data_IF_018164168982
#
_entry.id   IF_018164168982
#
_cell.length_a   1.000
_cell.length_b   1.000
_cell.length_c   1.000
_cell.angle_alpha   90.00
_cell.angle_beta   90.00
_cell.angle_gamma   90.00
#
_symmetry.space_group_name_H-M   'P 1'
#
loop_
_entity.id
_entity.type
_entity.pdbx_description
1 polymer ?
#
# COMPACT_ATOMS: atom_id res chain seq x y z
N UNK A 1 7.09 19.11 -0.94
CA UNK A 1 5.51 18.10 -0.77
C UNK A 1 4.59 19.10 -1.23
N UNK A 2 3.86 18.22 -2.41
CA UNK A 2 2.58 19.24 -2.64
C UNK A 2 1.33 19.48 -1.88
N UNK A 3 1.46 20.68 -1.71
CA UNK A 3 0.06 20.97 -0.90
C UNK A 3 -1.28 20.73 -1.55
N UNK A 4 -2.40 19.57 -1.01
CA UNK A 4 -3.43 19.36 -1.73
C UNK A 4 -4.49 20.55 -1.35
N UNK A 5 -4.93 20.38 -3.00
CA UNK A 5 -6.38 21.18 -2.78
C UNK A 5 -7.61 20.01 -1.59
N UNK A 6 -8.21 21.08 -0.51
CA UNK A 6 -8.80 20.48 0.35
C UNK A 6 -10.30 20.49 0.14
N UNK A 7 -10.94 19.89 -0.19
CA UNK A 7 -12.70 19.41 -0.02
C UNK A 7 -12.79 18.47 0.94
N UNK A 8 -14.61 18.51 0.96
CA UNK A 8 -15.43 17.27 1.98
C UNK A 8 -16.13 17.16 0.69
N UNK A 9 -16.79 15.33 1.51
CA UNK A 9 -17.56 14.45 1.01
C UNK A 9 -19.10 15.30 1.86
N UNK A 10 -20.38 14.59 1.28
CA UNK A 10 -21.21 15.07 2.37
C UNK A 10 -21.74 14.58 3.27
N UNK A 11 -21.06 13.67 3.79
CA UNK A 11 -20.95 12.40 5.23
C UNK A 11 -20.04 12.90 5.72
N UNK A 12 -19.06 14.50 5.22
CA UNK A 12 -18.13 14.95 6.16
C UNK A 12 -16.62 14.31 5.96
N UNK A 13 -16.36 13.35 5.34
CA UNK A 13 -15.38 13.03 5.22
C UNK A 13 -14.32 13.97 4.26
N UNK A 14 -12.72 14.15 4.52
CA UNK A 14 -11.77 14.08 3.75
C UNK A 14 -11.85 14.34 2.50
N UNK A 15 -11.37 14.96 1.13
CA UNK A 15 -11.02 14.73 -0.32
C UNK A 15 -9.87 15.64 -0.17
N UNK A 16 -8.80 15.06 -0.45
CA UNK A 16 -7.62 16.27 -1.35
C UNK A 16 -7.16 15.02 -2.84
N UNK A 17 -7.18 16.59 -3.38
CA UNK A 17 -7.00 16.54 -4.65
C UNK A 17 -5.28 17.05 -4.82
N UNK A 18 -3.96 16.69 -5.53
CA UNK A 18 -3.22 16.50 -5.90
C UNK A 18 -3.90 16.63 -7.15
N UNK A 19 -2.36 17.60 -7.82
CA UNK A 19 -2.31 18.28 -9.20
C UNK A 19 -1.27 18.01 -9.86
N UNK A 20 -1.63 18.50 -10.98
CA UNK A 20 0.18 18.56 -11.99
C UNK A 20 0.25 19.83 -11.90
N UNK A 21 1.68 20.18 -12.15
CA UNK A 21 1.35 21.98 -12.20
C UNK A 21 0.70 22.51 -13.63
N UNK A 22 0.24 23.67 -13.02
CA UNK A 22 -0.55 24.21 -14.23
C UNK A 22 -2.15 23.72 -14.24
N UNK A 23 -2.52 22.44 -13.45
CA UNK A 23 -3.86 21.51 -13.56
C UNK A 23 -4.27 23.01 -12.16
N UNK A 24 -5.81 22.96 -11.76
CA UNK A 24 -5.94 23.27 -10.86
C UNK A 24 -7.87 22.95 -10.43
N UNK A 25 -7.87 22.08 -9.38
CA UNK A 25 -8.90 21.09 -9.25
C UNK A 25 -9.96 22.02 -8.88
N UNK A 26 -11.20 21.54 -9.17
CA UNK A 26 -12.13 22.27 -9.20
C UNK A 26 -13.49 21.46 -8.64
N UNK A 27 -12.97 21.33 -7.29
CA UNK A 27 -14.01 20.11 -6.60
C UNK A 27 -15.66 21.09 -6.96
N UNK A 28 -16.72 20.66 -6.87
CA UNK A 28 -18.07 20.83 -6.70
C UNK A 28 -18.62 20.51 -5.28
N UNK A 29 -20.04 20.52 -4.76
CA UNK A 29 -20.18 20.03 -3.60
C UNK A 29 -21.01 18.64 -3.56
N UNK A 30 -20.70 17.85 -3.14
CA UNK A 30 -20.89 16.49 -2.57
C UNK A 30 -22.49 16.39 -2.74
N UNK A 31 -23.53 16.27 -3.21
CA UNK A 31 -25.19 16.16 -2.85
C UNK A 31 -25.03 15.09 -3.08
N UNK A 32 -24.69 13.84 -3.23
CA UNK A 32 -24.93 12.58 -2.88
C UNK A 32 -26.16 12.52 -1.69
N UNK A 33 -27.16 11.31 -1.54
CA UNK A 33 -28.13 11.62 -0.36
C UNK A 33 -27.56 10.11 0.66
N UNK A 34 -26.24 10.84 0.75
CA UNK A 34 -25.79 9.74 2.11
C UNK A 34 -26.00 9.94 3.72
N UNK A 35 -26.17 9.25 4.24
CA UNK A 35 -26.43 9.21 5.84
C UNK A 35 -25.23 9.84 6.64
N UNK A 36 -25.29 10.66 7.38
CA UNK A 36 -24.30 11.68 8.34
C UNK A 36 -23.74 9.92 8.94
N UNK A 37 -22.25 10.17 9.05
CA UNK A 37 -21.45 9.22 9.09
C UNK A 37 -21.75 8.64 10.95
N UNK A 38 -21.61 7.48 10.96
CA UNK A 38 -22.12 6.48 12.55
C UNK A 38 -21.12 6.94 13.42
N UNK A 39 -20.64 7.80 14.10
CA UNK A 39 -20.27 7.73 15.25
C UNK A 39 -20.14 6.28 16.78
N UNK A 40 -20.64 5.10 16.20
CA UNK A 40 -20.85 4.11 16.69
C UNK A 40 -19.61 3.24 15.87
N UNK A 41 -18.77 2.68 16.88
CA UNK A 41 -17.56 1.49 16.76
C UNK A 41 -17.95 0.77 15.76
N UNK A 42 -17.31 1.16 14.99
CA UNK A 42 -17.67 0.73 13.24
C UNK A 42 -16.64 -0.90 13.24
N UNK A 43 -15.87 -1.43 13.52
CA UNK A 43 -14.53 -2.03 13.73
C UNK A 43 -14.29 -2.33 15.20
N UNK A 44 -13.85 -3.59 15.62
CA UNK A 44 -13.49 -4.20 16.73
C UNK A 44 -11.83 -4.77 16.68
N UNK A 45 -10.71 -4.39 17.34
CA UNK A 45 -9.81 -4.99 17.19
C UNK A 45 -9.63 -6.46 18.66
N UNK A 46 -8.88 -7.51 18.16
CA UNK A 46 -9.43 -8.74 18.30
C UNK A 46 -8.07 -9.56 18.53
N UNK A 47 -7.86 -9.69 19.82
CA UNK A 47 -6.17 -9.95 20.12
C UNK A 47 -6.18 -11.46 19.77
N UNK A 48 -5.59 -12.41 19.37
CA UNK A 48 -4.86 -13.66 19.20
C UNK A 48 -4.04 -13.66 20.03
N UNK A 49 -4.33 -14.73 20.91
CA UNK A 49 -3.22 -15.04 21.62
C UNK A 49 -2.39 -16.23 21.55
N UNK A 50 -2.86 -17.01 20.36
CA UNK A 50 -1.77 -17.83 19.98
C UNK A 50 -0.49 -17.62 18.98
N UNK A 51 -1.09 -16.50 18.02
CA UNK A 51 -0.16 -15.92 17.20
C UNK A 51 0.73 -14.75 17.48
N UNK A 52 -0.20 -14.41 19.07
CA UNK A 52 0.27 -12.81 19.16
C UNK A 52 -0.05 -11.64 18.34
N UNK A 53 -1.04 -12.22 17.97
CA UNK A 53 -1.14 -11.12 16.60
C UNK A 53 -3.17 -10.39 16.76
N UNK A 54 -3.37 -8.97 16.46
CA UNK A 54 -4.40 -8.15 16.20
C UNK A 54 -5.41 -8.63 14.73
N UNK A 55 -6.47 -9.03 15.36
CA UNK A 55 -6.98 -9.49 13.69
C UNK A 55 -8.41 -8.08 13.81
N UNK A 56 -8.86 -7.83 13.11
CA UNK A 56 -9.48 -6.63 12.38
C UNK A 56 -10.81 -7.27 12.31
N UNK A 57 -12.19 -7.06 12.96
CA UNK A 57 -13.04 -7.20 12.94
C UNK A 57 -13.85 -5.87 12.84
N UNK A 58 -14.93 -6.15 11.05
CA UNK A 58 -15.13 -5.02 10.61
C UNK A 58 -16.18 -5.25 9.87
N UNK A 59 -17.18 -5.67 10.54
CA UNK A 59 -18.29 -6.18 9.96
C UNK A 59 -19.29 -5.35 8.48
N UNK A 60 -19.27 -4.26 8.84
CA UNK A 60 -19.65 -3.35 7.87
C UNK A 60 -19.17 -3.40 6.37
N UNK A 61 -18.07 -4.05 6.34
CA UNK A 61 -17.64 -4.31 5.29
C UNK A 61 -18.54 -5.39 4.27
N UNK A 62 -19.64 -5.88 4.77
CA UNK A 62 -20.24 -6.73 3.97
C UNK A 62 -21.08 -6.04 2.66
N UNK A 63 -21.09 -4.41 3.40
CA UNK A 63 -21.93 -3.80 1.91
C UNK A 63 -21.32 -3.35 0.96
N UNK A 64 -19.77 -3.60 1.19
CA UNK A 64 -19.15 -2.59 -0.09
C UNK A 64 -19.53 -2.37 -0.93
N UNK A 65 -19.36 -1.48 -1.78
CA UNK A 65 -19.68 -1.88 -3.35
C UNK A 65 -19.25 -2.60 -4.34
N UNK A 66 -19.93 -3.84 -4.92
CA UNK A 66 -19.59 -5.08 -5.35
C UNK A 66 -19.56 -4.68 -6.93
N UNK A 67 -18.60 -4.30 -8.02
CA UNK A 67 -18.60 -4.21 -9.43
C UNK A 67 -19.67 -3.51 -9.70
N UNK A 68 -19.88 -2.13 -9.43
CA UNK A 68 -20.99 -1.06 -10.18
C UNK A 68 -20.55 -1.06 -11.79
N UNK A 69 -21.54 -0.75 -12.51
CA UNK A 69 -21.17 -0.73 -13.92
C UNK A 69 -20.10 0.57 -14.05
N UNK A 70 -19.61 0.52 -15.02
CA UNK A 70 -18.60 2.12 -14.97
C UNK A 70 -18.90 3.16 -15.15
N UNK A 71 -20.38 3.86 -15.56
CA UNK A 71 -21.29 4.56 -15.31
C UNK A 71 -21.53 5.30 -13.95
N UNK A 72 -21.50 4.19 -13.13
CA UNK A 72 -21.90 4.30 -11.56
C UNK A 72 -20.50 3.76 -10.80
N UNK A 73 -19.19 4.39 -11.65
CA UNK A 73 -17.77 4.48 -10.60
C UNK A 73 -18.04 5.22 -9.59
N UNK A 74 -17.85 4.99 -8.32
CA UNK A 74 -17.59 5.93 -7.37
C UNK A 74 -16.06 6.53 -7.52
N UNK A 75 -15.45 6.40 -8.38
CA UNK A 75 -14.23 6.94 -8.36
C UNK A 75 -13.54 7.84 -9.75
N UNK A 76 -14.65 7.46 -10.77
CA UNK A 76 -14.53 8.10 -11.62
C UNK A 76 -14.82 9.50 -11.21
N UNK A 77 -14.77 10.90 -12.13
CA UNK A 77 -15.09 11.98 -11.70
C UNK A 77 -16.52 12.58 -11.83
N UNK A 78 -17.09 13.37 -10.84
CA UNK A 78 -18.51 13.27 -10.91
C UNK A 78 -18.90 15.01 -11.23
N UNK A 79 -19.01 15.64 -12.26
CA UNK A 79 -19.06 17.15 -12.20
C UNK A 79 -20.14 17.01 -11.36
N UNK A 80 -21.59 17.02 -11.45
CA UNK A 80 -22.81 17.30 -10.86
C UNK A 80 -22.64 16.79 -9.37
N UNK A 81 -21.53 16.30 -8.64
CA UNK A 81 -21.36 15.53 -7.44
C UNK A 81 -22.66 14.79 -6.54
N UNK A 82 -23.59 13.74 -8.10
CA UNK A 82 -24.41 13.47 -7.48
C UNK A 82 -23.79 11.88 -7.83
N UNK A 83 -23.06 11.66 -8.24
CA UNK A 83 -22.95 10.04 -8.84
C UNK A 83 -21.67 9.15 -8.29
N UNK A 84 -20.37 10.52 -7.90
CA UNK A 84 -19.07 9.62 -7.10
C UNK A 84 -18.68 10.50 -6.21
N UNK A 85 -17.69 10.04 -5.41
CA UNK A 85 -16.67 10.39 -4.70
C UNK A 85 -15.95 11.45 -4.82
N UNK A 86 -15.71 11.26 -5.96
CA UNK A 86 -15.38 12.51 -6.57
C UNK A 86 -16.01 13.42 -7.40
N UNK A 87 -16.64 14.55 -6.72
CA UNK A 87 -17.32 15.30 -7.05
C UNK A 87 -16.60 16.54 -7.50
N UNK A 88 -15.52 16.25 -8.94
CA UNK A 88 -15.19 17.44 -9.59
C UNK A 88 -15.02 16.84 -11.14
N UNK A 89 -14.59 18.16 -11.98
CA UNK A 89 -15.38 17.60 -13.66
C UNK A 89 -14.10 16.85 -14.11
N UNK A 90 -13.00 17.11 -12.67
CA UNK A 90 -11.44 15.90 -13.64
C UNK A 90 -10.77 15.76 -12.42
N UNK A 91 -9.87 15.01 -12.29
CA UNK A 91 -8.63 15.16 -11.46
C UNK A 91 -7.35 15.09 -12.11
N UNK A 92 -5.91 14.73 -11.40
CA UNK A 92 -4.80 14.14 -11.63
C UNK A 92 -4.62 12.71 -10.41
N UNK A 93 -4.80 13.11 -9.33
CA UNK A 93 -4.75 12.34 -8.07
C UNK A 93 -5.53 12.48 -7.01
N UNK A 94 -6.10 11.94 -6.48
CA UNK A 94 -7.46 11.80 -5.58
C UNK A 94 -7.10 11.07 -4.35
N UNK A 95 -7.36 11.52 -3.16
CA UNK A 95 -6.89 10.47 -1.74
C UNK A 95 -8.36 11.39 -1.03
N UNK A 96 -9.44 10.15 -0.44
CA UNK A 96 -10.30 10.64 0.43
C UNK A 96 -10.65 9.16 1.32
N UNK A 97 -11.14 9.79 2.51
CA UNK A 97 -11.38 8.60 3.56
C UNK A 97 -12.22 7.08 3.04
N UNK A 98 -12.14 5.69 3.32
CA UNK A 98 -12.94 5.13 2.80
C UNK A 98 -14.00 5.08 3.15
N UNK A 99 -15.04 4.74 2.34
CA UNK A 99 -16.72 4.75 2.97
C UNK A 99 -17.00 3.62 4.15
N UNK A 100 -16.38 2.33 3.82
CA UNK A 100 -16.38 1.36 4.42
C UNK A 100 -14.75 1.28 5.19
N UNK A 101 -14.65 1.63 5.93
CA UNK A 101 -13.04 1.97 6.52
C UNK A 101 -13.10 0.21 7.27
N UNK A 102 -11.99 -0.21 7.38
CA UNK A 102 -12.06 -1.68 8.25
C UNK A 102 -11.41 -0.91 9.83
N UNK A 103 -10.70 0.31 9.32
CA UNK A 103 -10.27 1.03 10.97
C UNK A 103 -10.67 2.30 10.83
N UNK A 104 -11.30 2.94 11.58
CA UNK A 104 -12.30 4.67 11.98
C UNK A 104 -11.64 5.21 13.14
N UNK A 105 -11.55 6.61 12.52
CA UNK A 105 -10.98 7.62 13.90
C UNK A 105 -11.20 7.41 15.25
N UNK A 106 -10.78 6.73 16.29
CA UNK A 106 -11.09 6.63 17.57
C UNK A 106 -12.28 8.07 18.00
N UNK A 107 -12.99 8.26 18.85
CA UNK A 107 -13.53 8.94 19.96
C UNK A 107 -12.76 9.27 20.96
N UNK A 108 -12.39 10.70 20.85
CA UNK A 108 -11.01 11.49 21.71
C UNK A 108 -10.74 10.92 22.96
N UNK A 109 -11.66 9.97 23.30
CA UNK A 109 -12.00 9.28 24.75
C UNK A 109 -10.60 8.37 24.97
N UNK A 110 -10.69 7.73 23.80
CA UNK A 110 -9.95 6.11 23.54
C UNK A 110 -8.33 6.38 23.94
N UNK A 111 -7.75 4.84 23.93
CA UNK A 111 -6.34 4.94 24.32
C UNK A 111 -6.22 4.62 22.58
N UNK A 112 -5.05 5.61 22.69
CA UNK A 112 -4.79 5.84 20.92
C UNK A 112 -3.95 4.63 19.91
N UNK A 113 -3.35 3.97 21.13
CA UNK A 113 -2.54 2.60 20.56
C UNK A 113 -3.19 1.70 21.26
N UNK A 114 -3.12 -0.07 20.56
CA UNK A 114 -3.97 -1.04 21.05
C UNK A 114 -3.13 -1.57 21.92
N UNK A 115 -3.55 -1.78 23.03
CA UNK A 115 -3.09 -2.30 24.60
C UNK A 115 -2.48 -3.33 24.35
N UNK A 116 -1.33 -3.48 25.42
CA UNK A 116 -0.20 -4.75 25.09
C UNK A 116 -0.84 -5.34 26.45
N UNK A 117 -1.50 -7.06 25.64
CA UNK A 117 -2.27 -7.67 26.15
C UNK A 117 -1.34 -7.87 27.57
N UNK A 118 -1.97 -7.78 28.99
CA UNK A 118 -1.58 -8.32 29.89
C UNK A 118 -2.62 -9.10 30.77
N UNK A 119 -3.55 -9.49 30.30
CA UNK A 119 -5.09 -10.37 31.40
C UNK A 119 -5.05 -11.73 30.64
N UNK A 120 -5.50 -12.73 31.62
CA UNK A 120 -5.93 -13.58 31.24
C UNK A 120 -7.06 -13.55 30.76
N UNK A 121 -7.41 -13.06 29.52
CA UNK A 121 -8.76 -13.63 29.00
C UNK A 121 -8.53 -13.12 27.33
N UNK A 122 -10.26 -13.07 27.01
CA UNK A 122 -10.15 -12.51 25.37
C UNK A 122 -9.64 -11.12 25.57
N UNK A 123 -8.89 -10.19 25.11
CA UNK A 123 -8.09 -9.24 24.82
C UNK A 123 -9.13 -8.02 23.53
N UNK A 124 -9.55 -7.19 23.62
CA UNK A 124 -10.41 -6.57 23.08
C UNK A 124 -9.55 -5.09 22.54
N UNK A 125 -10.05 -4.04 21.77
CA UNK A 125 -9.27 -2.64 21.49
C UNK A 125 -11.00 -2.36 20.28
N UNK A 126 -10.59 -1.12 20.73
CA UNK A 126 -11.43 -0.04 19.60
C UNK A 126 -10.79 0.36 18.53
N UNK A 127 -11.33 -0.33 16.55
CA UNK A 127 -10.76 -0.64 15.63
C UNK A 127 -10.30 0.65 15.58
N UNK A 128 -9.28 1.62 16.04
CA UNK A 128 -8.72 2.75 16.01
C UNK A 128 -7.71 2.49 14.69
N UNK A 129 -8.03 3.62 13.74
CA UNK A 129 -6.94 4.09 12.61
C UNK A 129 -7.50 4.76 11.76
N UNK A 130 -7.00 4.63 10.93
CA UNK A 130 -7.39 5.05 9.21
C UNK A 130 -6.90 4.86 7.70
N UNK A 131 -8.93 4.32 7.23
CA UNK A 131 -8.35 3.63 6.07
C UNK A 131 -8.85 4.91 4.90
N UNK A 132 -7.87 4.87 3.82
CA UNK A 132 -8.01 6.15 2.87
C UNK A 132 -7.71 5.62 1.37
N UNK A 133 -8.46 5.64 0.91
CA UNK A 133 -8.31 5.50 -1.24
C UNK A 133 -7.52 6.54 -1.79
N UNK A 134 -7.08 6.30 -2.40
CA UNK A 134 -6.15 7.02 -3.79
C UNK A 134 -6.56 6.47 -5.24
N UNK A 135 -6.67 7.71 -5.31
CA UNK A 135 -7.63 7.26 -7.22
C UNK A 135 -6.02 7.50 -7.71
N UNK A 136 -5.43 7.21 -9.02
CA UNK A 136 -3.93 7.50 -8.90
C UNK A 136 -4.44 8.47 -10.87
N UNK A 137 -5.63 8.03 -11.48
CA UNK A 137 -6.09 9.09 -12.10
C UNK A 137 -7.24 8.95 -12.67
N UNK A 138 -7.88 10.42 -13.70
CA UNK A 138 -9.56 10.09 -13.93
C UNK A 138 -9.35 8.89 -15.03
N UNK A 139 -8.81 8.48 -15.64
CA UNK A 139 -8.59 7.31 -16.54
C UNK A 139 -9.60 5.93 -16.05
N UNK A 140 -10.13 5.60 -16.42
CA UNK A 140 -10.68 4.76 -15.83
C UNK A 140 -10.61 3.38 -15.91
N UNK A 141 -9.74 2.96 -17.15
CA UNK A 141 -9.43 1.71 -18.56
C UNK A 141 -8.03 1.71 -18.16
N UNK A 142 -7.05 3.17 -17.30
CA UNK A 142 -5.40 3.19 -17.30
C UNK A 142 -4.87 1.90 -16.39
N UNK A 143 -3.93 2.46 -15.86
CA UNK A 143 -2.86 1.65 -15.20
C UNK A 143 -1.89 2.70 -14.17
N UNK A 144 -1.21 2.31 -13.38
CA UNK A 144 -0.22 3.20 -13.17
C UNK A 144 1.40 2.76 -13.81
N UNK A 145 0.98 1.66 -14.14
CA UNK A 145 2.25 0.95 -15.49
C UNK A 145 2.49 2.50 -16.42
N UNK A 146 1.36 3.02 -16.89
CA UNK A 146 1.04 3.50 -18.66
C UNK A 146 0.81 5.03 -17.71
N UNK A 147 1.44 5.39 -16.77
CA UNK A 147 1.23 7.12 -16.54
C UNK A 147 2.63 7.41 -16.96
N UNK A 148 2.56 8.60 -17.12
CA UNK A 148 3.72 9.71 -17.95
C UNK A 148 4.21 9.73 -16.53
N UNK A 149 6.12 9.63 -16.62
CA UNK A 149 6.70 9.93 -15.11
C UNK A 149 6.46 11.11 -14.21
N UNK A 150 5.90 12.10 -14.85
CA UNK A 150 5.24 13.40 -13.91
C UNK A 150 4.29 12.94 -13.39
N UNK A 151 3.05 12.15 -13.80
CA UNK A 151 2.20 11.79 -13.35
C UNK A 151 2.49 10.92 -12.29
N UNK A 152 2.83 9.64 -12.22
CA UNK A 152 3.48 8.94 -10.99
C UNK A 152 4.24 9.14 -10.50
N UNK A 153 4.90 10.27 -10.60
CA UNK A 153 5.58 11.21 -9.23
C UNK A 153 4.71 11.94 -8.60
N UNK A 154 3.65 12.07 -9.00
CA UNK A 154 2.79 13.06 -8.19
C UNK A 154 1.79 11.96 -7.51
N UNK A 155 1.69 10.86 -8.03
CA UNK A 155 1.18 9.92 -7.11
C UNK A 155 2.01 9.41 -5.77
N UNK A 156 3.43 9.24 -5.96
CA UNK A 156 4.50 8.98 -5.01
C UNK A 156 4.35 10.07 -4.09
N UNK A 157 4.14 11.78 -4.41
CA UNK A 157 3.64 12.41 -3.75
C UNK A 157 3.12 12.60 -2.85
N UNK A 158 1.71 12.46 -3.36
CA UNK A 158 0.40 11.94 -2.51
C UNK A 158 0.77 11.04 -1.50
N UNK A 159 1.39 9.60 -1.86
CA UNK A 159 1.90 8.46 -0.54
C UNK A 159 3.08 9.16 0.29
N UNK A 160 3.80 10.30 -0.09
CA UNK A 160 4.64 10.76 1.32
C UNK A 160 4.42 11.84 1.84
N UNK A 161 3.39 12.44 1.04
CA UNK A 161 1.68 13.53 1.91
C UNK A 161 0.84 12.65 3.13
N UNK A 162 0.67 11.90 2.58
CA UNK A 162 -0.96 11.07 3.31
C UNK A 162 0.27 10.34 5.14
N UNK A 163 1.41 9.44 3.76
CA UNK A 163 2.66 9.40 5.29
C UNK A 163 2.66 10.13 6.42
N UNK A 164 3.00 11.21 5.51
CA UNK A 164 3.65 12.40 6.62
C UNK A 164 2.60 12.12 7.70
N UNK A 165 0.99 13.14 7.59
CA UNK A 165 -0.30 13.30 8.03
C UNK A 165 -0.68 12.49 8.73
N UNK A 166 -0.41 11.23 8.59
CA UNK A 166 -0.88 10.00 9.39
C UNK A 166 0.30 9.65 10.32
N UNK A 167 1.24 9.63 10.24
CA UNK A 167 2.26 9.42 11.36
C UNK A 167 2.24 10.32 11.58
N UNK A 168 1.80 11.55 11.99
CA UNK A 168 1.49 12.61 12.61
C UNK A 168 0.96 12.47 13.60
N UNK A 169 -0.14 11.49 13.59
CA UNK A 169 -1.73 11.70 14.43
C UNK A 169 -1.66 11.10 15.58
N UNK A 170 -1.93 11.13 16.78
CA UNK A 170 -1.90 10.22 17.66
C UNK A 170 -2.59 9.23 17.32
N UNK A 171 -1.73 7.43 18.28
CA UNK A 171 -2.79 6.67 17.81
C UNK A 171 -2.53 5.68 16.52
N UNK A 172 -1.43 6.53 15.39
CA UNK A 172 -1.33 5.35 14.37
C UNK A 172 0.36 5.37 14.65
N UNK A 173 0.58 3.84 14.68
CA UNK A 173 2.01 3.16 14.62
C UNK A 173 2.77 2.69 13.76
N UNK A 174 1.51 2.54 12.32
CA UNK A 174 2.39 1.74 11.20
C UNK A 174 1.28 3.06 10.05
N UNK A 175 2.05 3.39 8.73
CA UNK A 175 0.79 3.50 7.53
C UNK A 175 1.77 2.56 6.73
N UNK A 176 0.98 2.03 5.86
CA UNK A 176 0.57 1.23 4.74
C UNK A 176 0.34 1.70 3.53
N UNK A 177 0.64 1.97 2.06
CA UNK A 177 0.75 2.87 1.15
C UNK A 177 0.33 1.08 0.51
N UNK A 178 -0.87 0.83 -0.21
CA UNK A 178 -0.58 -0.13 -1.29
C UNK A 178 -1.47 -0.06 -2.44
N UNK A 179 -1.57 -1.07 -3.48
CA UNK A 179 -2.54 -0.97 -4.48
C UNK A 179 -2.83 -2.58 -4.76
N UNK A 180 -4.44 -3.09 -4.42
CA UNK A 180 -4.17 -4.36 -5.47
C UNK A 180 -4.68 -4.35 -6.93
N UNK A 181 -3.88 -4.80 -8.19
CA UNK A 181 -4.59 -4.92 -9.46
C UNK A 181 -4.46 -6.31 -9.89
N UNK A 182 -5.89 -6.39 -10.35
CA UNK A 182 -6.01 -7.32 -10.91
C UNK A 182 -7.39 -8.30 -9.99
N UNK A 183 -8.59 -8.63 -10.99
CA UNK A 183 -10.05 -9.65 -10.46
C UNK A 183 -9.23 -10.61 -9.60
N UNK A 184 -8.54 -11.17 -9.88
CA UNK A 184 -8.02 -12.37 -9.31
C UNK A 184 -7.60 -12.14 -7.92
N UNK A 185 -7.25 -11.40 -7.90
CA UNK A 185 -6.40 -10.51 -6.00
C UNK A 185 -7.99 -9.79 -5.31
N UNK A 186 -9.40 -10.12 -5.97
CA UNK A 186 -9.94 -9.36 -4.80
C UNK A 186 -10.46 -8.56 -5.46
N UNK A 187 -10.24 -7.48 -6.17
CA UNK A 187 -10.39 -6.24 -6.66
C UNK A 187 -11.62 -6.17 -7.55
N UNK A 188 -12.74 -5.15 -6.68
CA UNK A 188 -13.99 -4.85 -6.60
C UNK A 188 -14.46 -3.92 -7.34
N UNK A 189 -13.26 -3.08 -7.96
CA UNK A 189 -13.46 -1.41 -8.34
C UNK A 189 -12.40 -1.52 -9.84
N UNK A 190 -12.55 -1.87 -10.96
CA UNK A 190 -11.79 -1.70 -11.92
C UNK A 190 -10.84 -0.09 -12.49
N UNK A 191 -11.92 1.11 -11.82
CA UNK A 191 -10.67 1.80 -11.78
C UNK A 191 -9.59 2.16 -10.98
N UNK A 192 -8.17 2.30 -11.36
CA UNK A 192 -7.08 2.20 -10.72
C UNK A 192 -7.21 3.49 -9.87
N UNK A 193 -7.31 2.08 -8.52
CA UNK A 193 -6.94 2.77 -7.13
C UNK A 193 -5.65 2.45 -6.23
N UNK A 194 -5.13 3.12 -5.17
CA UNK A 194 -4.75 1.78 -3.94
C UNK A 194 -5.45 2.07 -2.68
N UNK A 195 -4.74 2.03 -1.78
CA UNK A 195 -5.44 2.11 -0.36
C UNK A 195 -4.12 3.05 0.46
N UNK A 196 -4.58 3.30 1.72
CA UNK A 196 -3.70 4.07 2.85
C UNK A 196 -3.79 3.81 4.00
N UNK A 197 -3.65 3.06 4.96
CA UNK A 197 -4.49 2.35 6.25
C UNK A 197 -3.06 2.78 7.08
N UNK A 198 -3.67 3.76 8.08
CA UNK A 198 -2.78 4.06 9.07
C UNK A 198 -3.13 3.14 10.31
N UNK A 199 -2.64 2.30 10.45
CA UNK A 199 -2.69 0.81 11.75
C UNK A 199 -2.10 1.46 13.24
N UNK A 200 -3.10 1.21 14.11
CA UNK A 200 -2.82 1.51 15.13
C UNK A 200 -2.13 0.26 16.52
N UNK A 201 -0.96 -0.26 15.46
CA UNK A 201 -0.09 -1.46 15.88
C UNK A 201 0.67 -1.76 14.64
N UNK A 202 1.79 -1.99 15.21
CA UNK A 202 2.94 -2.63 14.51
C UNK A 202 2.30 -4.28 13.61
N UNK A 203 1.76 -4.22 12.54
CA UNK A 203 1.30 -5.49 11.83
C UNK A 203 2.37 -6.53 11.94
N UNK A 204 1.77 -7.98 11.91
CA UNK A 204 2.55 -8.96 12.48
C UNK A 204 3.54 -8.99 11.17
N UNK A 205 3.60 -9.12 9.74
CA UNK A 205 4.47 -9.14 9.50
C UNK A 205 5.93 -8.05 9.49
N UNK A 206 5.67 -6.73 10.04
CA UNK A 206 6.26 -6.15 10.45
C UNK A 206 7.49 -6.25 11.42
N UNK A 207 6.35 -6.48 12.48
CA UNK A 207 6.98 -7.43 13.71
C UNK A 207 8.10 -8.33 13.89
N UNK A 208 7.77 -9.13 12.88
CA UNK A 208 8.60 -9.92 12.37
C UNK A 208 9.71 -9.60 11.78
N UNK A 209 9.62 -8.96 10.72
CA UNK A 209 11.01 -8.19 9.97
C UNK A 209 11.77 -7.47 10.61
N UNK A 210 11.21 -6.54 12.11
CA UNK A 210 12.12 -6.18 13.23
C UNK A 210 12.75 -6.45 13.99
N UNK A 211 12.04 -7.48 14.35
CA UNK A 211 12.80 -8.69 15.04
C UNK A 211 13.80 -9.21 14.61
N UNK A 212 13.56 -10.75 13.46
CA UNK A 212 15.02 -10.31 12.43
C UNK A 212 16.06 -9.32 12.31
N UNK A 213 15.56 -8.24 11.86
CA UNK A 213 16.22 -6.89 11.71
C UNK A 213 17.57 -6.51 13.17
N UNK A 214 17.01 -7.06 14.45
CA UNK A 214 17.33 -6.44 15.66
C UNK A 214 18.36 -7.27 16.25
N UNK A 215 17.90 -8.76 15.57
CA UNK A 215 18.85 -9.93 16.30
C UNK A 215 19.73 -10.19 15.15
N UNK A 216 19.90 -9.73 13.68
CA UNK A 216 20.73 -9.34 12.69
C UNK A 216 21.66 -8.21 13.50
N UNK A 217 21.21 -7.22 13.75
CA UNK A 217 21.90 -5.93 14.27
C UNK A 217 23.33 -5.99 15.28
N UNK A 218 22.61 -6.86 16.89
CA UNK A 218 23.25 -7.62 17.66
C UNK A 218 24.39 -8.77 17.68
N UNK A 219 24.38 -9.30 16.24
CA UNK A 219 25.09 -10.52 15.67
C UNK A 219 26.02 -9.89 14.97
N UNK A 220 25.95 -9.21 13.97
CA UNK A 220 26.51 -8.41 13.22
C UNK A 220 27.04 -6.86 12.99
N UNK A 221 26.35 -5.79 14.09
CA UNK A 221 26.93 -4.99 13.98
C UNK A 221 26.21 -3.66 12.82
N UNK A 222 25.74 -4.31 11.82
CA UNK A 222 25.03 -3.64 10.37
C UNK A 222 23.29 -3.70 10.87
N UNK A 223 22.46 -3.10 9.56
CA UNK A 223 21.57 -3.10 9.16
C UNK A 223 21.09 -4.44 8.47
N UNK A 224 20.38 -5.35 8.97
CA UNK A 224 19.83 -6.39 8.23
C UNK A 224 19.09 -6.65 6.91
N UNK A 225 18.12 -5.63 6.26
CA UNK A 225 17.85 -5.15 4.68
C UNK A 225 19.09 -4.38 4.09
N UNK A 226 19.62 -3.59 4.58
CA UNK A 226 20.73 -3.23 4.04
C UNK A 226 22.20 -4.32 3.63
N UNK A 227 22.53 -4.89 4.29
CA UNK A 227 23.25 -6.43 4.24
C UNK A 227 22.60 -7.03 2.78
N UNK A 228 21.24 -6.96 2.93
CA UNK A 228 20.90 -7.79 1.99
C UNK A 228 20.34 -7.42 0.78
N UNK A 229 20.42 -6.33 0.32
CA UNK A 229 20.56 -5.51 -0.64
C UNK A 229 21.75 -5.29 -1.07
N UNK A 230 22.79 -5.15 -0.14
CA UNK A 230 24.26 -5.11 -0.62
C UNK A 230 24.52 -6.50 -1.32
N UNK A 231 24.31 -7.51 -0.99
CA UNK A 231 24.20 -8.86 -1.02
C UNK A 231 23.66 -9.10 -2.78
N UNK A 232 22.67 -9.23 -2.68
CA UNK A 232 21.97 -9.04 -4.31
C UNK A 232 22.45 -8.50 -5.01
N UNK A 233 22.87 -6.87 -4.54
CA UNK A 233 23.84 -6.19 -5.52
C UNK A 233 25.08 -6.60 -6.21
N UNK A 234 25.83 -7.47 -5.04
CA UNK A 234 27.13 -8.07 -5.36
C UNK A 234 27.00 -9.58 -6.11
N UNK A 235 26.07 -10.25 -5.93
CA UNK A 235 25.52 -11.21 -6.85
C UNK A 235 25.06 -11.32 -8.27
N UNK A 236 24.06 -10.05 -7.98
CA UNK A 236 23.93 -9.46 -9.52
C UNK A 236 22.55 -10.79 -10.29
N UNK A 237 22.62 -11.85 -9.98
CA UNK A 237 21.80 -12.52 -10.69
C UNK A 237 20.31 -12.83 -10.74
N UNK A 238 20.28 -11.74 -9.57
CA UNK A 238 18.30 -11.79 -9.27
C UNK A 238 17.69 -9.70 -9.51
N UNK A 239 18.74 -9.17 -10.05
CA UNK A 239 18.87 -7.86 -10.02
C UNK A 239 17.90 -7.61 -11.62
N UNK A 240 16.65 -7.06 -11.85
CA UNK A 240 16.10 -6.82 -12.71
C UNK A 240 15.80 -5.64 -13.26
N UNK A 241 16.06 -4.34 -12.36
CA UNK A 241 16.26 -3.09 -12.48
C UNK A 241 16.99 -2.42 -11.95
N UNK A 242 18.20 -1.32 -11.90
CA UNK A 242 18.71 -0.42 -11.21
C UNK A 242 19.01 0.47 -11.97
N UNK A 243 19.11 2.16 -10.80
CA UNK A 243 20.10 3.12 -11.47
C UNK A 243 20.62 3.45 -9.96
N UNK A 244 21.36 4.97 -9.68
CA UNK A 244 22.17 5.36 -9.27
C UNK A 244 21.75 5.02 -7.65
N UNK A 245 20.61 5.32 -7.68
CA UNK A 245 19.32 5.56 -6.16
C UNK A 245 18.75 4.54 -5.74
N UNK A 246 18.74 3.52 -6.35
CA UNK A 246 17.25 2.18 -6.55
C UNK A 246 17.77 0.88 -7.49
N UNK A 247 17.27 -0.15 -6.49
CA UNK A 247 17.68 -1.14 -7.08
C UNK A 247 16.78 -2.36 -6.96
N UNK A 248 16.35 -2.71 -8.24
CA UNK A 248 14.97 -3.92 -7.87
C UNK A 248 15.56 -4.76 -8.09
N UNK A 249 14.25 -6.25 -7.55
CA UNK A 249 15.42 -7.60 -7.75
C UNK A 249 14.67 -8.40 -7.10
N UNK A 250 14.51 -9.80 -7.78
CA UNK A 250 13.61 -11.01 -7.22
C UNK A 250 14.56 -11.02 -5.68
N UNK A 251 14.00 -11.31 -4.82
CA UNK A 251 14.76 -11.75 -3.53
C UNK A 251 15.06 -12.89 -3.40
N UNK A 252 16.41 -13.51 -3.00
CA UNK A 252 16.43 -15.05 -2.61
C UNK A 252 15.96 -15.60 -2.06
N UNK A 253 15.03 -15.48 -1.44
CA UNK A 253 13.95 -16.09 -0.69
C UNK A 253 12.83 -15.67 -0.62
N UNK A 254 11.95 -15.06 -2.14
CA UNK A 254 10.65 -15.18 -3.46
C UNK A 254 9.85 -16.60 -2.59
N UNK A 255 8.53 -15.73 -1.79
CA UNK A 255 7.42 -16.56 -1.72
C UNK A 255 6.12 -16.59 -2.63
N UNK A 256 6.23 -15.23 -3.60
CA UNK A 256 5.09 -15.47 -4.92
C UNK A 256 6.36 -15.86 -5.60
N UNK A 257 5.17 -16.56 -7.13
CA UNK A 257 5.62 -17.07 -8.21
C UNK A 257 6.13 -16.28 -8.51
N UNK A 258 5.68 -14.31 -8.54
CA UNK A 258 6.59 -13.38 -9.40
C UNK A 258 6.21 -12.09 -7.87
N UNK A 259 7.69 -11.97 -7.72
CA UNK A 259 7.88 -10.89 -6.54
C UNK A 259 9.63 -10.30 -6.58
N UNK A 260 9.20 -9.07 -6.49
CA UNK A 260 10.19 -7.98 -7.01
C UNK A 260 10.29 -7.17 -5.74
N UNK A 261 11.54 -6.89 -5.22
CA UNK A 261 11.46 -5.65 -4.01
C UNK A 261 12.54 -4.91 -4.53
N UNK A 262 12.32 -3.87 -4.05
CA UNK A 262 12.99 -2.43 -4.40
C UNK A 262 13.17 -1.46 -3.81
N UNK A 263 14.47 -1.40 -3.40
CA UNK A 263 14.83 -0.71 -2.28
C UNK A 263 15.78 0.71 -2.94
N UNK A 264 16.08 1.73 -2.36
CA UNK A 264 16.59 2.86 -2.28
C UNK A 264 17.94 2.24 -1.64
N UNK A 265 19.18 2.32 -2.69
CA UNK A 265 20.45 2.57 -2.25
C UNK A 265 21.09 3.37 -0.28
N UNK A 266 20.20 3.97 -0.31
CA UNK A 266 20.74 4.85 0.42
C UNK A 266 19.88 4.36 1.92
N UNK A 267 19.61 4.13 2.96
CA UNK A 267 19.13 3.48 4.11
C UNK A 267 18.19 4.94 5.00
N UNK A 268 16.80 4.75 4.50
CA UNK A 268 15.72 5.92 4.41
C UNK A 268 14.57 4.70 5.29
N UNK A 269 13.77 5.50 6.32
CA UNK A 269 12.60 4.59 6.79
C UNK A 269 11.45 4.71 6.08
N UNK A 270 11.16 6.02 5.34
CA UNK A 270 9.59 5.74 4.48
C UNK A 270 10.20 7.09 3.23
N UNK A 271 9.06 7.28 2.59
CA UNK A 271 8.95 8.00 1.44
C UNK A 271 8.94 9.52 1.69
N UNK A 272 9.22 9.72 3.56
CA UNK A 272 9.21 10.97 3.47
C UNK A 272 10.74 11.74 3.80
N UNK A 273 11.80 10.61 4.12
CA UNK A 273 13.19 10.87 3.77
C UNK A 273 13.74 10.99 2.47
N UNK A 274 12.93 10.74 1.64
CA UNK A 274 13.49 10.70 -0.08
C UNK A 274 13.40 12.29 -0.28
N UNK A 275 14.71 12.21 -0.80
CA UNK A 275 14.99 13.52 -1.49
C UNK A 275 14.35 14.13 -2.70
N UNK A 276 14.06 14.58 -3.69
CA UNK A 276 13.54 14.83 -4.71
C UNK A 276 13.97 14.21 -6.07
N UNK A 277 15.19 14.09 -5.87
CA UNK A 277 16.12 12.97 -6.89
C UNK A 277 16.04 11.85 -6.85
N UNK A 278 15.90 11.56 -5.35
CA UNK A 278 15.50 9.90 -5.40
C UNK A 278 13.60 9.88 -5.47
N UNK A 279 13.07 10.39 -5.32
CA UNK A 279 11.55 9.92 -6.28
C UNK A 279 11.33 9.88 -7.21
N UNK A 280 12.53 10.92 -7.70
CA UNK A 280 12.28 11.07 -9.64
C UNK A 280 12.72 9.53 -9.73
N UNK A 281 13.99 9.06 -8.92
CA UNK A 281 14.89 7.83 -9.51
C UNK A 281 13.90 6.63 -9.03
N UNK A 282 12.97 6.68 -7.83
CA UNK A 282 12.06 5.97 -8.06
C UNK A 282 11.16 5.50 -8.76
N UNK A 283 10.61 6.71 -9.04
CA UNK A 283 9.50 6.60 -10.17
C UNK A 283 9.82 5.63 -11.57
N UNK A 284 11.03 6.11 -11.97
CA UNK A 284 11.52 5.02 -12.89
C UNK A 284 11.82 4.07 -12.91
N UNK A 285 11.68 3.15 -11.90
CA UNK A 285 12.53 1.84 -11.48
C UNK A 285 11.22 0.99 -11.30
N UNK A 286 9.82 2.20 -10.58
CA UNK A 286 8.77 1.53 -9.91
C UNK A 286 7.96 1.45 -11.57
N UNK A 287 8.08 2.17 -12.47
CA UNK A 287 7.07 2.33 -13.80
C UNK A 287 7.97 1.07 -14.98
N UNK A 288 9.16 0.91 -14.83
CA UNK A 288 9.97 -0.12 -15.44
C UNK A 288 9.53 -1.30 -15.13
N UNK A 289 9.55 -1.73 -13.69
CA UNK A 289 8.74 -2.87 -12.84
C UNK A 289 7.65 -3.22 -13.07
N UNK A 290 6.59 -2.28 -13.30
CA UNK A 290 5.08 -2.66 -13.61
C UNK A 290 5.21 -2.75 -14.65
N UNK A 291 5.85 -1.83 -15.97
CA UNK A 291 6.12 -2.35 -17.10
C UNK A 291 6.42 -3.44 -17.40
N UNK A 292 7.49 -4.43 -16.44
CA UNK A 292 7.93 -5.99 -17.25
C UNK A 292 6.35 -6.53 -16.92
N UNK A 293 6.15 -5.86 -15.94
CA UNK A 293 4.90 -7.30 -15.23
C UNK A 293 3.74 -7.28 -16.45
N UNK A 294 3.41 -6.16 -16.57
CA UNK A 294 2.89 -6.04 -17.56
C UNK A 294 2.99 -6.71 -19.13
N UNK A 295 4.23 -7.21 -19.40
CA UNK A 295 4.52 -7.75 -20.41
C UNK A 295 4.89 -9.28 -20.03
N UNK A 296 4.94 -10.08 -18.67
CA UNK A 296 5.06 -10.96 -18.27
C UNK A 296 4.81 -12.00 -19.32
N UNK A 297 3.38 -12.02 -19.22
CA UNK A 297 2.06 -12.70 -20.33
C UNK A 297 1.27 -12.10 -21.40
N UNK A 298 0.54 -12.77 -21.95
CA UNK A 298 -0.36 -12.18 -23.06
C UNK A 298 -1.37 -10.60 -22.55
N UNK A 299 -1.68 -11.08 -21.09
CA UNK A 299 -2.49 -10.42 -20.42
C UNK A 299 -1.35 -9.73 -19.37
N UNK A 300 -2.08 -8.14 -18.92
CA UNK A 300 -1.12 -7.57 -17.55
C UNK A 300 -1.44 -8.81 -16.42
N UNK A 301 -0.55 -8.79 -15.40
CA UNK A 301 -0.04 -9.46 -14.73
C UNK A 301 -0.50 -9.34 -13.48
N UNK A 302 -1.65 -9.52 -12.74
CA UNK A 302 -2.09 -9.37 -11.40
C UNK A 302 -1.36 -9.23 -10.10
N UNK A 303 -1.08 -8.01 -9.30
CA UNK A 303 0.18 -7.91 -7.82
C UNK A 303 -0.84 -7.29 -7.36
N UNK A 304 -0.16 -7.40 -6.14
CA UNK A 304 0.12 -7.00 -4.89
C UNK A 304 1.13 -5.45 -4.87
N UNK A 305 0.83 -4.28 -4.70
CA UNK A 305 1.73 -3.61 -4.76
C UNK A 305 1.96 -2.63 -2.93
N UNK A 306 2.81 -3.65 -2.30
CA UNK A 306 3.08 -3.23 -0.56
C UNK A 306 4.47 -2.16 -0.13
N UNK A 307 4.33 -0.79 -0.18
CA UNK A 307 5.20 -0.30 0.70
C UNK A 307 5.77 -0.74 2.18
N UNK A 308 6.69 -0.87 2.34
CA UNK A 308 6.94 -1.03 3.91
C UNK A 308 7.65 0.05 4.26
N UNK A 309 7.30 0.80 5.39
CA UNK A 309 7.30 2.35 5.89
C UNK A 309 7.81 1.83 6.93
N UNK A 310 8.50 2.85 7.49
CA UNK A 310 8.90 2.91 9.36
C UNK A 310 8.56 4.29 9.90
N UNK A 311 8.78 4.39 11.18
CA UNK A 311 8.92 5.56 11.75
C UNK A 311 10.36 5.71 12.43
N UNK A 312 10.48 6.64 13.08
CA UNK A 312 11.69 7.25 13.62
C UNK A 312 11.20 7.14 15.17
N UNK A 313 11.41 5.51 15.66
CA UNK A 313 11.11 4.99 16.90
C UNK A 313 11.86 4.12 17.05
N UNK A 314 12.36 3.65 18.61
CA UNK A 314 12.99 2.66 18.85
C UNK A 314 13.03 1.31 18.57
N UNK A 315 11.27 1.39 18.66
CA UNK A 315 11.00 0.17 18.00
C UNK A 315 11.10 -0.23 16.60
N UNK A 316 10.97 0.64 15.96
CA UNK A 316 11.14 0.81 14.28
C UNK A 316 12.57 1.32 13.88
N UNK A 317 13.61 1.38 14.64
CA UNK A 317 14.99 1.54 14.63
C UNK A 317 16.29 1.25 13.10
N UNK A 318 15.47 -0.34 12.83
CA UNK A 318 15.95 -1.16 12.01
C UNK A 318 15.13 -1.23 10.71
N UNK A 319 14.24 -0.53 10.67
CA UNK A 319 13.36 -0.25 9.50
C UNK A 319 14.55 0.26 8.28
N UNK A 320 14.14 -0.37 7.19
CA UNK A 320 14.73 -0.05 6.10
C UNK A 320 13.54 -0.22 5.01
N UNK A 321 13.14 1.40 4.46
CA UNK A 321 11.80 1.49 3.40
C UNK A 321 12.52 0.33 1.80
N UNK A 322 11.17 0.17 1.78
CA UNK A 322 11.22 -0.87 0.74
C UNK A 322 10.00 -0.87 -0.18
N UNK A 323 9.96 -1.48 -1.32
CA UNK A 323 8.41 -1.81 -2.08
C UNK A 323 8.66 -3.30 -2.25
N UNK A 324 7.20 -4.57 -2.12
CA UNK A 324 7.45 -5.25 -2.29
C UNK A 324 6.21 -5.29 -3.53
N UNK A 325 6.27 -6.41 -4.85
CA UNK A 325 5.70 -6.16 -5.58
C UNK A 325 5.52 -7.63 -5.88
N UNK A 326 3.75 -8.21 -5.87
CA UNK A 326 4.34 -9.57 -5.26
C UNK A 326 2.75 -9.98 -6.39
N UNK A 327 2.86 -10.68 -7.31
CA UNK A 327 1.69 -11.69 -8.18
C UNK A 327 1.29 -13.24 -7.78
N UNK A 328 0.19 -13.53 -7.96
CA UNK A 328 -0.30 -14.69 -7.28
C UNK A 328 -0.05 -15.62 -9.35
N UNK A 329 0.20 -15.29 -10.10
CA UNK A 329 -0.16 -16.42 -11.61
C UNK A 329 1.48 -16.51 -11.30
N UNK A 330 1.38 -18.23 -11.68
CA UNK A 330 2.82 -18.73 -11.35
C UNK A 330 2.99 -19.48 -13.03
N UNK A 331 1.84 -18.71 -14.22
CA UNK A 331 1.87 -19.25 -15.29
C UNK A 331 1.39 -18.52 -16.27
N UNK A 332 0.90 -18.39 -17.03
CA UNK A 332 0.11 -16.96 -17.87
C UNK A 332 -1.62 -17.07 -17.56
N UNK A 333 -1.50 -18.82 -17.14
CA UNK A 333 -3.47 -19.00 -16.74
C UNK A 333 -4.00 -19.86 -15.76
N UNK A 334 -2.32 -20.18 -14.84
CA UNK A 334 -2.85 -20.67 -13.17
C UNK A 334 -2.30 -19.55 -12.02
N UNK A 335 -3.54 -19.82 -11.67
CA UNK A 335 -3.17 -18.82 -10.26
C UNK A 335 -2.34 -19.77 -8.97
N UNK A 336 -1.33 -19.29 -8.54
CA UNK A 336 -0.96 -19.71 -7.06
C UNK A 336 -2.33 -19.64 -6.20
N UNK A 337 -2.79 -20.28 -4.99
CA UNK A 337 -3.78 -20.12 -4.13
C UNK A 337 -2.85 -20.50 -2.96
N UNK A 338 -2.67 -19.22 -2.21
CA UNK A 338 -2.08 -19.86 -0.72
C UNK A 338 -3.49 -20.78 0.24
N UNK A 339 -2.90 -21.67 0.11
CA UNK A 339 -4.09 -23.04 0.86
C UNK A 339 -3.35 -23.60 2.09
N UNK A 340 -3.52 -24.58 2.66
CA UNK A 340 -3.36 -25.51 3.68
C UNK A 340 -2.19 -24.40 4.05
N UNK A 341 -1.00 -24.94 3.71
CA UNK A 341 0.84 -24.94 4.18
C UNK A 341 0.70 -22.98 4.27
N UNK A 342 0.51 -22.50 3.40
CA UNK A 342 0.96 -21.23 3.73
C UNK A 342 -0.15 -19.95 4.15
N UNK A 343 -1.73 -20.43 4.44
CA UNK A 343 -2.41 -20.06 5.05
C UNK A 343 -2.63 -20.29 6.71
N UNK A 344 -2.27 -21.70 6.95
CA UNK A 344 -2.83 -22.46 8.56
C UNK A 344 -1.51 -22.27 8.92
N UNK A 345 -0.52 -22.79 8.37
CA UNK A 345 0.54 -22.87 9.18
C UNK A 345 2.31 -21.65 8.19
N UNK A 346 1.88 -20.82 7.44
CA UNK A 346 2.83 -20.06 7.37
C UNK A 346 3.89 -20.49 6.30
N UNK A 347 3.88 -21.48 5.46
CA UNK A 347 5.24 -22.87 5.16
C UNK A 347 4.89 -22.13 3.73
N UNK A 348 5.67 -21.27 3.50
CA UNK A 348 5.56 -21.17 1.96
C UNK A 348 6.76 -21.82 1.12
N UNK A 349 5.69 -22.39 0.21
CA UNK A 349 6.13 -23.32 -1.10
C UNK A 349 6.81 -22.43 -2.13
N UNK A 350 8.05 -22.69 -2.95
CA UNK A 350 7.67 -22.09 -4.27
C UNK A 350 8.22 -23.16 -5.21
N UNK A 351 7.01 -22.63 -6.52
CA UNK A 351 7.16 -23.61 -7.52
C UNK A 351 7.93 -22.98 -8.81
N UNK A 352 8.34 -22.26 -8.63
CA UNK A 352 9.59 -21.22 -9.56
C UNK A 352 10.60 -21.05 -8.87
N UNK A 353 11.66 -20.83 -9.54
CA UNK A 353 12.98 -20.40 -8.32
C UNK A 353 13.72 -18.77 -8.84
N UNK A 354 13.69 -17.93 -7.82
CA UNK A 354 13.93 -16.81 -8.06
C UNK A 354 14.73 -16.03 -8.75
N UNK A 355 15.52 -16.60 -9.12
CA UNK A 355 16.86 -16.87 -10.57
C UNK A 355 15.98 -16.71 -11.93
N UNK A 356 15.00 -17.85 -12.31
CA UNK A 356 14.80 -17.99 -13.41
C UNK A 356 13.21 -16.87 -13.80
N UNK A 357 12.89 -16.55 -12.13
CA UNK A 357 11.91 -15.02 -12.62
C UNK A 357 12.76 -13.92 -12.68
N UNK A 358 13.68 -13.74 -12.30
CA UNK A 358 14.39 -12.45 -12.61
C UNK A 358 14.97 -12.43 -14.13
N UNK A 359 15.56 -13.51 -14.40
CA UNK A 359 16.09 -13.55 -15.58
C UNK A 359 15.16 -13.08 -16.79
N UNK A 360 13.96 -13.93 -16.56
CA UNK A 360 12.71 -13.74 -17.15
C UNK A 360 12.39 -11.98 -17.41
N UNK A 361 12.11 -11.51 -15.94
CA UNK A 361 11.42 -10.39 -15.97
C UNK A 361 12.60 -9.49 -16.53
N UNK A 362 14.07 -9.52 -16.21
CA UNK A 362 14.96 -8.94 -17.14
C UNK A 362 15.10 -8.62 -18.66
N UNK A 363 14.71 -9.88 -18.98
CA UNK A 363 14.58 -9.84 -20.48
C UNK A 363 14.04 -8.96 -21.23
N UNK A 364 12.49 -8.64 -20.37
CA UNK A 364 11.04 -8.37 -20.68
C UNK A 364 10.79 -6.38 -20.79
N UNK A 365 12.24 -5.83 -21.25
CA UNK A 365 12.78 -3.97 -21.36
C UNK A 365 11.26 -3.59 -21.51
#
# INVERSE_FOLDING_TARGET
MTEPTRAKLADGRDLLFFALPGHHPAPVEDRRPLPARSTEQQSQLRFDRTTGQWVIIAALRQDRTYKPPPEACPLCPGPTGLTSEVPAPDYDVVVFENRFPSLSAALPSLPAVAPVPAEDGFVTAPGHGRCEVICFSADHTGSVAQLEPAHARLVVEAWRHRTADLLARPGIEQVFCFENRGEEIGVTLTHPHGQIYGYPYLTPRTVTMLEQARQHRKRHGTNLFGDLLAREAADGSRIIARNELFTAFVPFAARWPVEVHIYPNRLVRNLTELSGSELDAFVLVYLDVLGRFDRMYSEPLPYISALHQYSDTAAQAEGYFHVELMSIRRSATKLKYLAASESAMDAFIGDVTPENVAQRLAELR
#
